data_IF_419875106759
#
_entry.id   IF_419875106759
#
_cell.length_a   1.000
_cell.length_b   1.000
_cell.length_c   1.000
_cell.angle_alpha   90.00
_cell.angle_beta   90.00
_cell.angle_gamma   90.00
#
_symmetry.space_group_name_H-M   'P 1'
#
loop_
_entity.id
_entity.type
_entity.pdbx_description
1 polymer ?
#
# COMPACT_ATOMS: atom_id res chain seq x y z
N UNK A 1 13.50 -3.04 19.48
CA UNK A 1 13.67 -4.14 18.25
C UNK A 1 12.78 -4.17 17.23
N UNK A 2 13.29 -4.19 16.26
CA UNK A 2 12.09 -4.24 14.73
C UNK A 2 12.07 -5.73 15.03
N UNK A 3 10.28 -6.36 15.48
CA UNK A 3 10.15 -7.81 15.54
C UNK A 3 10.36 -8.10 14.61
N UNK A 4 10.55 -9.57 14.38
CA UNK A 4 10.91 -10.74 12.84
C UNK A 4 9.72 -10.70 12.15
N UNK A 5 8.53 -10.49 12.31
CA UNK A 5 7.02 -10.35 11.59
C UNK A 5 6.82 -8.92 11.19
N UNK A 6 7.59 -8.07 11.55
CA UNK A 6 8.19 -6.77 10.65
C UNK A 6 8.75 -6.90 9.75
N UNK A 7 10.32 -7.81 10.16
CA UNK A 7 11.19 -7.75 9.09
C UNK A 7 10.96 -8.62 8.06
N UNK A 8 10.26 -9.72 8.50
CA UNK A 8 9.35 -10.74 7.32
C UNK A 8 8.21 -9.90 6.31
N UNK A 9 7.56 -9.40 6.63
CA UNK A 9 6.51 -8.00 5.87
C UNK A 9 7.55 -7.42 5.02
N UNK A 10 8.44 -6.77 5.52
CA UNK A 10 9.10 -5.79 4.50
C UNK A 10 9.99 -6.99 3.46
N UNK A 11 10.54 -8.12 4.14
CA UNK A 11 11.13 -8.58 3.05
C UNK A 11 10.28 -9.14 1.65
N UNK A 12 8.86 -9.36 2.53
CA UNK A 12 7.99 -10.20 1.55
C UNK A 12 7.67 -9.00 -0.11
N UNK A 13 7.98 -7.83 0.11
CA UNK A 13 7.35 -6.49 -0.56
C UNK A 13 8.99 -6.26 -1.17
N UNK A 14 9.98 -6.63 -0.66
CA UNK A 14 11.54 -6.06 -1.45
C UNK A 14 11.91 -7.40 -2.33
N UNK A 15 11.52 -8.90 -2.23
CA UNK A 15 11.52 -10.13 -2.84
C UNK A 15 10.58 -9.58 -3.93
N UNK A 16 9.49 -9.72 -3.61
CA UNK A 16 8.57 -9.36 -4.27
C UNK A 16 8.48 -8.37 -5.95
N UNK A 17 9.42 -7.41 -5.37
CA UNK A 17 9.24 -6.14 -6.02
C UNK A 17 10.66 -5.69 -6.57
N UNK A 18 11.64 -6.43 -6.62
CA UNK A 18 12.90 -6.57 -6.67
C UNK A 18 13.53 -6.07 -8.18
N UNK A 19 12.68 -6.59 -8.97
CA UNK A 19 13.09 -6.40 -10.34
C UNK A 19 12.40 -4.78 -10.49
N UNK A 20 11.86 -4.46 -9.85
CA UNK A 20 11.28 -3.22 -10.56
C UNK A 20 12.16 -2.45 -10.80
N UNK A 21 12.52 -1.63 -12.24
CA UNK A 21 13.15 -0.12 -12.34
C UNK A 21 12.62 0.96 -11.78
N UNK A 22 13.15 1.75 -11.32
CA UNK A 22 13.27 3.43 -11.08
C UNK A 22 12.51 3.92 -12.27
N UNK A 23 11.24 4.22 -12.40
CA UNK A 23 10.93 4.61 -13.61
C UNK A 23 11.18 6.32 -13.68
N UNK A 24 11.32 6.85 -14.99
CA UNK A 24 11.56 8.22 -15.05
C UNK A 24 10.40 9.29 -14.44
N UNK A 25 9.22 8.83 -15.04
CA UNK A 25 7.77 9.55 -14.45
C UNK A 25 7.01 8.38 -13.49
N UNK A 26 7.01 9.05 -12.17
CA UNK A 26 6.27 8.78 -11.23
C UNK A 26 4.13 9.03 -11.46
N UNK A 27 3.87 9.36 -12.31
CA UNK A 27 2.60 10.31 -12.49
C UNK A 27 2.29 10.60 -13.71
N UNK A 28 1.24 10.00 -14.66
CA UNK A 28 0.89 10.41 -16.08
C UNK A 28 0.32 11.62 -16.27
N UNK A 29 0.07 12.80 -15.38
CA UNK A 29 -0.81 13.66 -15.06
C UNK A 29 -0.10 15.00 -15.10
N UNK A 30 1.10 15.16 -15.51
CA UNK A 30 1.90 16.51 -15.28
C UNK A 30 1.68 17.41 -16.28
N UNK A 31 0.75 17.00 -17.35
CA UNK A 31 0.49 18.41 -18.36
C UNK A 31 -1.28 18.75 -17.06
N UNK A 32 -1.79 18.35 -16.51
CA UNK A 32 -2.72 18.31 -15.90
C UNK A 32 -2.56 19.68 -15.03
N UNK A 33 -1.95 19.66 -14.12
CA UNK A 33 -1.79 20.51 -13.20
C UNK A 33 -0.09 20.66 -12.26
N UNK A 34 -0.03 21.46 -11.95
CA UNK A 34 1.04 22.21 -11.06
C UNK A 34 1.15 21.20 -9.85
N UNK A 35 0.52 20.85 -9.18
CA UNK A 35 0.40 19.80 -7.84
C UNK A 35 0.70 18.70 -8.37
N UNK A 36 0.54 18.01 -9.63
CA UNK A 36 1.47 16.51 -10.43
C UNK A 36 2.54 16.99 -10.75
N UNK A 37 3.32 17.81 -11.11
CA UNK A 37 4.43 18.01 -11.30
C UNK A 37 5.45 18.40 -9.71
N UNK A 38 4.71 18.80 -8.69
CA UNK A 38 5.86 18.97 -7.29
C UNK A 38 5.63 17.37 -7.36
N UNK A 39 4.75 16.78 -7.07
CA UNK A 39 4.85 15.22 -6.55
C UNK A 39 5.58 14.88 -7.30
N UNK A 40 5.68 14.40 -8.84
CA UNK A 40 6.40 13.26 -9.55
C UNK A 40 8.20 14.11 -8.97
N UNK A 41 8.56 15.60 -8.95
CA UNK A 41 9.69 16.02 -8.38
C UNK A 41 10.08 15.75 -7.28
N UNK A 42 9.04 15.44 -6.06
CA UNK A 42 9.11 14.79 -4.63
C UNK A 42 10.00 13.75 -4.76
N UNK A 43 8.44 12.49 -5.56
CA UNK A 43 9.57 11.21 -5.59
C UNK A 43 10.43 10.89 -6.72
N UNK A 44 10.86 11.78 -7.76
CA UNK A 44 12.31 11.50 -8.24
C UNK A 44 13.48 12.24 -7.20
N UNK A 45 13.10 13.14 -6.46
CA UNK A 45 14.23 13.35 -5.49
C UNK A 45 13.77 12.75 -3.87
N UNK A 46 13.20 11.43 -3.63
CA UNK A 46 13.76 10.50 -2.71
C UNK A 46 14.04 9.69 -3.54
N UNK A 47 14.63 8.39 -2.32
CA UNK A 47 15.07 6.67 -3.01
C UNK A 47 14.31 5.86 -1.63
N UNK A 48 14.23 5.03 -1.55
CA UNK A 48 13.22 3.43 -0.60
C UNK A 48 13.80 4.03 0.72
N UNK A 49 15.03 4.69 1.21
CA UNK A 49 15.19 4.53 2.41
C UNK A 49 14.95 6.25 2.69
N UNK A 50 14.91 7.12 1.66
CA UNK A 50 15.06 8.78 2.43
C UNK A 50 13.91 9.12 2.19
N UNK A 51 12.60 8.37 1.60
CA UNK A 51 10.95 8.57 1.41
C UNK A 51 10.58 8.53 3.24
N UNK A 52 9.98 9.43 3.44
CA UNK A 52 9.42 9.76 4.69
C UNK A 52 8.00 9.81 5.20
N UNK A 53 7.19 9.80 6.11
CA UNK A 53 5.66 9.98 6.42
C UNK A 53 5.73 10.94 6.19
N UNK A 54 6.14 12.34 6.32
CA UNK A 54 6.19 13.61 6.21
C UNK A 54 6.10 13.79 4.59
N UNK A 55 6.92 13.28 3.71
CA UNK A 55 6.41 13.54 2.77
C UNK A 55 5.37 12.87 1.95
N UNK A 56 4.95 12.15 2.21
CA UNK A 56 3.49 11.88 1.77
C UNK A 56 2.18 12.53 2.27
N UNK A 57 2.56 13.40 2.63
CA UNK A 57 1.79 14.41 3.04
C UNK A 57 0.51 14.72 3.95
N UNK A 58 -0.53 15.44 3.32
CA UNK A 58 -2.24 15.29 3.82
C UNK A 58 -3.30 15.09 3.34
N UNK A 59 -4.11 14.70 3.24
CA UNK A 59 -5.70 13.92 2.59
C UNK A 59 -5.28 14.90 1.52
N UNK A 60 -4.88 16.17 1.38
CA UNK A 60 -5.37 17.23 0.61
C UNK A 60 -3.80 17.29 -0.70
N UNK A 61 -3.14 16.43 -0.68
CA UNK A 61 -1.50 16.50 -0.87
C UNK A 61 -0.74 15.58 -0.91
N UNK A 62 -1.00 14.29 -1.30
CA UNK A 62 -0.37 12.93 -1.29
C UNK A 62 0.12 12.42 -2.64
N UNK A 63 1.42 12.13 -3.29
CA UNK A 63 1.56 11.68 -4.42
C UNK A 63 1.46 10.47 -4.82
N UNK A 64 0.92 9.48 -3.48
CA UNK A 64 0.23 8.34 -3.62
C UNK A 64 -0.96 7.94 -4.36
N UNK A 65 -1.46 8.40 -4.49
CA UNK A 65 -3.03 8.50 -4.56
C UNK A 65 -2.85 9.25 -6.32
N UNK A 66 -2.13 9.46 -7.10
CA UNK A 66 -2.06 9.85 -8.62
C UNK A 66 -0.66 8.94 -8.99
N UNK A 67 0.15 8.28 -8.89
CA UNK A 67 1.07 7.35 -9.05
C UNK A 67 0.37 6.28 -9.80
N UNK A 68 1.17 6.41 -11.29
CA UNK A 68 1.14 5.02 -12.60
C UNK A 68 1.51 3.79 -11.67
N UNK A 69 1.36 3.30 -12.68
CA UNK A 69 1.83 1.43 -12.70
C UNK A 69 2.93 1.24 -12.30
N UNK A 70 4.39 2.01 -12.24
CA UNK A 70 5.74 1.97 -12.29
C UNK A 70 6.07 2.58 -11.35
N UNK A 71 4.90 3.85 -10.96
CA UNK A 71 5.06 4.02 -9.49
C UNK A 71 4.53 3.28 -8.56
N UNK A 72 3.75 2.75 -8.18
CA UNK A 72 3.23 1.85 -7.29
C UNK A 72 4.47 0.48 -7.49
N UNK A 73 4.77 -0.25 -8.49
CA UNK A 73 5.77 -1.05 -8.29
C UNK A 73 7.19 -0.67 -7.88
N UNK A 74 7.37 0.31 -8.12
CA UNK A 74 9.15 0.87 -7.58
C UNK A 74 8.47 1.69 -5.74
N UNK A 75 7.45 1.96 -5.55
CA UNK A 75 7.18 2.69 -4.13
C UNK A 75 7.11 1.65 -3.04
N UNK A 76 6.13 0.48 -3.59
CA UNK A 76 5.19 -0.44 -2.88
C UNK A 76 6.31 -0.66 -1.25
N UNK A 77 7.89 -1.34 -1.37
CA UNK A 77 8.61 -1.76 -0.53
C UNK A 77 8.45 0.01 0.42
N UNK A 78 9.18 0.79 0.03
CA UNK A 78 9.11 1.89 0.81
C UNK A 78 7.73 2.73 1.90
N UNK A 79 6.85 2.11 0.63
CA UNK A 79 5.58 2.56 1.63
C UNK A 79 5.12 1.41 2.44
N UNK A 80 5.56 -0.07 2.39
CA UNK A 80 5.52 -0.99 3.33
C UNK A 80 6.15 -0.32 4.46
N UNK A 81 7.40 -0.10 4.72
CA UNK A 81 8.16 0.25 6.03
C UNK A 81 8.08 1.50 6.12
N UNK A 82 7.18 2.44 5.43
CA UNK A 82 6.75 3.66 5.98
C UNK A 82 5.29 3.28 6.63
N UNK A 83 4.35 2.45 6.32
CA UNK A 83 3.48 1.89 6.83
C UNK A 83 3.27 0.82 8.57
N UNK A 84 4.82 0.10 8.44
CA UNK A 84 5.48 -0.25 9.66
C UNK A 84 5.97 0.61 10.69
N UNK A 85 5.72 1.83 10.63
CA UNK A 85 6.42 2.70 11.73
C UNK A 85 5.37 3.20 12.56
N UNK A 86 5.97 4.05 13.71
CA UNK A 86 5.19 4.50 14.38
C UNK A 86 5.19 5.81 14.20
N UNK A 87 5.49 6.27 13.08
CA UNK A 87 5.70 7.44 12.80
C UNK A 87 4.31 8.20 12.09
N UNK A 88 4.17 9.63 12.80
CA UNK A 88 2.91 10.00 12.51
C UNK A 88 2.60 11.49 12.02
N UNK A 89 1.85 11.72 10.71
CA UNK A 89 1.88 13.27 10.62
C UNK A 89 0.24 13.89 10.91
N UNK A 90 -0.19 14.82 10.32
CA UNK A 90 -1.49 15.62 11.00
C UNK A 90 -2.46 14.77 10.58
N UNK A 91 -2.86 13.54 10.53
CA UNK A 91 -3.27 12.37 9.43
C UNK A 91 -2.96 11.16 10.28
N UNK A 92 -2.39 10.84 11.25
CA UNK A 92 -2.14 9.77 11.98
C UNK A 92 -1.02 8.71 10.85
N UNK A 93 -1.19 7.21 11.34
CA UNK A 93 -0.33 5.97 10.60
C UNK A 93 -0.44 6.11 9.01
N UNK A 94 0.63 5.93 8.28
CA UNK A 94 0.43 5.89 7.15
C UNK A 94 -0.15 4.57 6.72
N UNK A 95 0.04 3.40 7.91
CA UNK A 95 -0.79 2.01 7.48
C UNK A 95 -2.09 2.48 6.89
N UNK A 96 -3.21 3.19 7.71
CA UNK A 96 -4.37 3.73 7.56
C UNK A 96 -5.06 3.87 6.35
N UNK A 97 -3.75 4.69 5.63
CA UNK A 97 -4.08 5.22 4.10
C UNK A 97 -3.26 4.33 2.91
N UNK A 98 -2.41 3.45 3.22
CA UNK A 98 -2.04 2.25 2.71
C UNK A 98 -3.71 1.77 2.32
N UNK A 99 -4.12 0.89 3.51
CA UNK A 99 -4.82 0.06 3.53
C UNK A 99 -6.25 0.92 2.39
N UNK A 100 -6.21 1.96 2.79
CA UNK A 100 -7.09 2.75 1.57
C UNK A 100 -7.15 2.52 0.33
N UNK A 101 -5.88 2.25 -0.26
CA UNK A 101 -5.17 2.30 -1.23
C UNK A 101 -5.20 1.03 -2.14
N UNK A 102 -4.75 0.05 -1.00
CA UNK A 102 -4.96 -0.89 -1.65
C UNK A 102 -6.44 -2.11 -1.39
N UNK A 103 -7.90 -1.19 -1.00
CA UNK A 103 -8.46 -2.23 -1.20
C UNK A 103 -9.20 -2.15 -2.26
N UNK A 104 -9.69 -3.25 -2.51
CA UNK A 104 -10.58 -3.74 -3.87
C UNK A 104 -9.70 -4.08 -4.79
N UNK A 105 -8.40 -4.36 -5.07
CA UNK A 105 -7.78 -4.79 -6.11
C UNK A 105 -7.92 -5.54 -7.30
N UNK A 106 -8.69 -6.07 -6.86
CA UNK A 106 -9.71 -6.62 -8.65
C UNK A 106 -10.38 -5.36 -9.40
N UNK A 107 -10.51 -4.17 -8.91
CA UNK A 107 -11.02 -3.22 -9.77
C UNK A 107 -9.86 -2.17 -9.80
N UNK A 108 -8.61 -2.07 -9.29
CA UNK A 108 -7.74 -1.28 -9.32
C UNK A 108 -6.64 -1.62 -11.00
N UNK A 109 -6.84 -1.00 -12.17
CA UNK A 109 -5.98 -1.02 -12.93
C UNK A 109 -4.44 -1.21 -12.57
N UNK A 110 -3.75 -0.56 -11.63
CA UNK A 110 -2.02 -0.98 -11.33
C UNK A 110 -2.20 -1.81 -10.79
N UNK A 111 -2.85 -3.00 -9.69
CA UNK A 111 -2.89 -3.97 -8.98
C UNK A 111 -3.29 -5.08 -9.98
N UNK A 112 -4.21 -5.08 -11.01
CA UNK A 112 -4.38 -5.89 -12.26
C UNK A 112 -3.44 -5.93 -13.26
N UNK A 113 -1.93 -4.86 -13.47
CA UNK A 113 -0.72 -5.30 -14.16
C UNK A 113 0.35 -6.04 -12.99
N UNK A 114 0.14 -5.87 -11.83
CA UNK A 114 0.94 -6.87 -11.37
C UNK A 114 0.84 -8.33 -11.69
N UNK A 115 2.16 -8.92 -11.55
CA UNK A 115 2.43 -10.75 -11.89
C UNK A 115 2.05 -11.14 -10.57
N UNK A 116 1.57 -12.50 -11.14
CA UNK A 116 1.08 -13.68 -9.50
C UNK A 116 2.31 -13.01 -8.63
N UNK A 117 3.41 -13.25 -8.67
CA UNK A 117 4.88 -12.80 -7.80
C UNK A 117 4.61 -11.56 -7.07
N UNK A 118 3.99 -10.50 -7.48
CA UNK A 118 3.52 -9.00 -7.13
C UNK A 118 2.51 -8.83 -6.08
N UNK A 119 1.54 -9.96 -6.65
CA UNK A 119 0.27 -9.92 -5.66
C UNK A 119 0.69 -10.93 -4.61
N UNK A 120 1.08 -11.86 -4.92
CA UNK A 120 1.50 -12.79 -3.51
C UNK A 120 2.27 -11.80 -2.61
N UNK A 121 3.00 -11.53 -3.06
CA UNK A 121 3.64 -10.58 -2.36
C UNK A 121 3.42 -9.60 -1.10
N UNK A 122 2.34 -8.80 -1.97
CA UNK A 122 1.13 -7.66 -1.06
C UNK A 122 0.16 -8.80 -0.13
N UNK A 123 -0.34 -9.94 -0.73
CA UNK A 123 -0.71 -10.60 0.77
C UNK A 123 0.16 -11.06 1.52
N UNK A 124 1.44 -11.45 1.43
CA UNK A 124 2.13 -12.10 2.38
C UNK A 124 2.49 -10.69 3.40
N UNK A 125 3.00 -9.67 3.02
CA UNK A 125 2.82 -8.42 3.77
C UNK A 125 1.76 -8.04 4.85
N UNK A 126 0.54 -7.68 4.05
CA UNK A 126 -0.60 -7.62 4.95
C UNK A 126 -0.39 -8.49 5.94
N UNK A 127 -0.84 -10.04 5.72
CA UNK A 127 -0.49 -10.65 6.86
C UNK A 127 0.53 -10.79 8.11
N UNK A 128 1.78 -10.83 7.04
CA UNK A 128 3.17 -10.88 8.26
C UNK A 128 3.14 -9.41 9.17
N UNK A 129 2.49 -8.06 8.85
CA UNK A 129 1.91 -6.81 9.20
C UNK A 129 0.80 -7.01 10.26
N UNK A 130 0.58 -7.94 10.83
CA UNK A 130 -0.65 -8.19 11.77
C UNK A 130 -0.31 -8.16 13.05
N UNK A 131 0.60 -8.72 13.46
CA UNK A 131 1.54 -8.86 14.86
C UNK A 131 1.71 -6.75 15.27
N UNK A 132 2.50 -6.34 14.17
CA UNK A 132 2.72 -5.10 14.47
C UNK A 132 1.77 -4.35 14.48
N UNK A 133 0.87 -4.18 13.73
CA UNK A 133 -0.43 -3.45 13.48
C UNK A 133 -1.39 -3.77 15.26
N UNK A 134 -1.06 -4.46 15.31
CA UNK A 134 -2.16 -5.03 16.40
C UNK A 134 -1.32 -4.51 17.82
N UNK A 135 -0.18 -4.66 17.97
CA UNK A 135 0.71 -4.14 19.03
C UNK A 135 1.23 -2.99 19.39
N UNK A 136 1.62 -2.05 17.99
CA UNK A 136 1.74 -0.45 17.59
C UNK A 136 0.86 0.54 17.66
N UNK A 137 -0.25 0.25 16.78
CA UNK A 137 -1.17 0.80 15.49
C UNK A 137 -2.26 0.54 16.42
N UNK A 138 -3.14 0.24 16.72
CA UNK A 138 -4.55 -0.08 17.68
C UNK A 138 -4.29 0.86 18.79
N UNK A 139 -5.68 1.42 19.23
CA UNK A 139 -6.93 1.33 18.40
C UNK A 139 -7.00 2.59 17.37
N UNK A 140 -6.11 2.82 16.44
CA UNK A 140 -5.90 3.53 15.03
C UNK A 140 -6.10 3.28 14.46
N UNK A 141 -5.62 1.91 13.60
CA UNK A 141 -5.54 1.13 12.94
C UNK A 141 -5.98 -0.41 13.47
N UNK A 142 -7.14 -0.91 13.32
CA UNK A 142 -7.61 -1.54 14.43
C UNK A 142 -7.50 -3.15 12.96
N UNK A 143 -6.75 -4.42 14.05
CA UNK A 143 -6.57 -5.51 12.61
C UNK A 143 -8.10 -6.15 11.93
N UNK A 144 -9.11 -6.05 12.96
CA UNK A 144 -9.97 -7.02 12.45
C UNK A 144 -11.04 -5.97 11.74
N UNK A 145 -11.23 -5.04 11.74
CA UNK A 145 -12.15 -3.76 10.86
C UNK A 145 -10.96 -3.26 10.02
N UNK A 146 -9.83 -3.15 9.63
CA UNK A 146 -9.06 -2.07 8.61
C UNK A 146 -8.07 -3.31 8.35
N UNK A 147 -6.86 -3.86 8.67
CA UNK A 147 -6.22 -4.65 7.89
C UNK A 147 -6.99 -5.96 7.54
N UNK A 148 -7.62 -7.12 8.07
CA UNK A 148 -8.13 -8.04 7.66
C UNK A 148 -8.47 -8.13 6.90
N UNK A 149 -10.18 -7.50 6.33
CA UNK A 149 -10.72 -7.23 5.35
C UNK A 149 -9.72 -7.45 3.86
N UNK A 150 -8.72 -6.23 3.91
CA UNK A 150 -7.64 -5.93 2.95
C UNK A 150 -6.78 -6.80 2.41
N UNK A 151 -6.47 -7.44 3.71
CA UNK A 151 -5.65 -8.99 3.68
C UNK A 151 -6.49 -9.93 2.45
N UNK A 152 -7.67 -10.22 3.40
CA UNK A 152 -8.10 -11.42 2.64
C UNK A 152 -8.56 -11.06 0.87
N UNK A 153 -9.21 -9.99 0.81
CA UNK A 153 -9.00 -9.39 -0.80
C UNK A 153 -7.43 -9.83 -1.72
N UNK A 154 -6.61 -9.42 -0.84
CA UNK A 154 -5.40 -9.69 -1.37
C UNK A 154 -4.90 -11.29 -1.84
N UNK A 155 -5.06 -12.05 -0.67
CA UNK A 155 -4.96 -13.81 -0.46
C UNK A 155 -6.19 -14.39 -1.98
N UNK A 156 -7.51 -13.73 -2.06
CA UNK A 156 -8.14 -13.95 -3.17
C UNK A 156 -7.55 -13.67 -4.41
N UNK A 157 -7.03 -12.61 -4.32
CA UNK A 157 -6.56 -11.68 -6.05
C UNK A 157 -5.28 -12.55 -6.59
N UNK A 158 -4.64 -12.34 -5.49
CA UNK A 158 -3.09 -13.46 -5.83
C UNK A 158 -3.41 -14.58 -6.03
N UNK A 159 -4.28 -15.86 -6.13
CA UNK A 159 -5.07 -16.45 -6.53
C UNK A 159 -5.59 -16.90 -7.81
N UNK A 160 -5.82 -15.68 -7.94
CA UNK A 160 -6.60 -15.46 -9.70
C UNK A 160 -7.71 -16.12 -9.00
N UNK A 161 -8.56 -15.70 -7.95
CA UNK A 161 -10.11 -15.90 -7.74
C UNK A 161 -10.72 -14.63 -8.20
N UNK A 162 -11.85 -14.54 -8.66
CA UNK A 162 -12.70 -13.10 -8.63
C UNK A 162 -12.93 -12.70 -7.02
N UNK A 163 -12.69 -11.44 -6.41
CA UNK A 163 -12.76 -10.67 -5.52
C UNK A 163 -14.62 -10.28 -5.22
N UNK A 164 -15.36 -10.72 -6.14
CA UNK A 164 -16.62 -10.43 -5.95
C UNK A 164 -17.46 -11.61 -5.43
N UNK A 165 -17.26 -12.68 -5.05
CA UNK A 165 -18.23 -13.71 -4.76
C UNK A 165 -17.97 -14.31 -2.96
N UNK A 166 -17.58 -13.39 -2.19
CA UNK A 166 -17.73 -13.11 -0.77
C UNK A 166 -17.63 -11.96 0.67
N UNK A 167 -18.57 -11.00 -0.33
CA UNK A 167 -19.42 -10.56 1.06
C UNK A 167 -20.49 -10.68 1.50
N UNK A 168 -20.87 -11.43 2.16
CA UNK A 168 -22.09 -12.01 2.81
C UNK A 168 -23.05 -10.51 3.03
N UNK A 169 -23.67 -10.55 1.94
CA UNK A 169 -25.18 -9.63 1.82
C UNK A 169 -25.76 -10.01 3.61
N UNK A 170 -25.54 -9.75 4.09
CA UNK A 170 -26.52 -9.26 5.58
C UNK A 170 -27.92 -9.17 4.63
N UNK A 171 -28.38 -10.25 4.52
CA UNK A 171 -30.10 -10.14 4.04
C UNK A 171 -31.05 -9.10 5.28
N UNK A 172 -31.63 -8.51 4.60
CA UNK A 172 -32.66 -7.25 4.62
C UNK A 172 -33.90 -8.53 4.35
N UNK A 173 -34.21 -9.12 5.53
CA UNK A 173 -35.30 -9.28 5.00
C UNK A 173 -36.77 -8.45 5.22
N UNK A 174 -37.21 -9.16 4.06
CA UNK A 174 -38.79 -7.97 4.21
C UNK A 174 -39.54 -8.61 4.86
#
# INVERSE_FOLDING_TARGET
MADASTHAALLALADGFSENLRPQVFNDFLDVDEEFREHNALLQSRDHQSLTREDLGSVGWNPVGCMNVAGWKYWLPALGRIALSTETAGRGYFMSDLLVYLKNPGSNPAFLSLTQQEREAVARFLKEATPFVRENLEPEVEVEYDLKPVQLQWEMFSRGRPCDDEIPKHGHGR
#
